data_IF_540010398910
#
_entry.id   IF_540010398910
#
_cell.length_a   1.000
_cell.length_b   1.000
_cell.length_c   1.000
_cell.angle_alpha   90.00
_cell.angle_beta   90.00
_cell.angle_gamma   90.00
#
_symmetry.space_group_name_H-M   'P 1'
#
loop_
_entity.id
_entity.type
_entity.pdbx_description
1 polymer ?
#
# COMPACT_ATOMS: atom_id res chain seq x y z
N UNK A 1 10.24 -16.92 13.52
CA UNK A 1 9.76 -17.42 14.91
C UNK A 1 9.39 -18.58 14.91
N UNK A 2 10.10 -19.88 15.34
CA UNK A 2 9.42 -20.98 15.69
C UNK A 2 8.27 -21.08 16.35
N UNK A 3 6.99 -21.81 16.94
CA UNK A 3 6.24 -21.79 17.65
C UNK A 3 6.78 -22.49 19.13
N UNK A 4 8.67 -22.91 18.67
CA UNK A 4 8.71 -23.17 20.12
C UNK A 4 9.95 -22.81 20.65
N UNK A 5 10.59 -21.77 19.98
CA UNK A 5 11.32 -20.52 20.57
C UNK A 5 10.95 -20.22 21.88
N UNK A 6 11.56 -19.76 22.90
CA UNK A 6 11.92 -19.32 24.41
C UNK A 6 10.68 -18.14 24.53
N UNK A 7 9.62 -18.01 25.40
CA UNK A 7 8.79 -16.92 25.43
C UNK A 7 9.86 -15.68 26.19
N UNK A 8 9.91 -14.72 25.79
CA UNK A 8 10.32 -13.29 26.89
C UNK A 8 9.77 -13.46 28.22
N UNK A 9 9.83 -12.60 29.60
CA UNK A 9 9.50 -12.52 30.09
C UNK A 9 7.81 -12.02 30.30
N UNK A 10 7.45 -10.64 29.31
CA UNK A 10 6.44 -10.36 28.77
C UNK A 10 5.20 -11.02 28.40
N UNK A 11 5.91 -12.11 27.56
CA UNK A 11 5.20 -12.84 27.15
C UNK A 11 4.63 -14.06 27.73
N UNK A 12 5.25 -14.30 29.05
CA UNK A 12 5.28 -15.46 30.20
C UNK A 12 4.40 -14.90 31.06
N UNK A 13 4.08 -13.69 31.12
CA UNK A 13 3.45 -12.49 32.03
C UNK A 13 2.07 -12.62 31.48
N UNK A 14 1.91 -12.39 30.50
CA UNK A 14 0.72 -12.25 29.55
C UNK A 14 0.06 -13.90 29.04
N UNK A 15 0.51 -14.85 29.10
CA UNK A 15 0.08 -16.16 29.00
C UNK A 15 -0.31 -16.89 30.16
N UNK A 16 0.36 -16.35 31.58
CA UNK A 16 0.19 -16.71 32.91
C UNK A 16 -1.35 -15.68 33.17
N UNK A 17 -1.61 -14.38 32.91
CA UNK A 17 -2.82 -13.59 32.73
C UNK A 17 -3.90 -14.17 32.49
N UNK A 18 -3.89 -14.94 30.85
CA UNK A 18 -4.66 -15.11 30.48
C UNK A 18 -5.51 -16.81 30.87
N UNK A 19 -4.16 -17.16 31.45
CA UNK A 19 -4.81 -18.71 31.97
C UNK A 19 -5.36 -18.95 33.47
N UNK A 20 -5.04 -17.54 34.57
CA UNK A 20 -6.16 -17.08 35.85
C UNK A 20 -7.15 -17.67 35.54
N UNK A 21 -8.16 -18.10 36.16
CA UNK A 21 -9.68 -18.05 36.10
C UNK A 21 -10.43 -16.57 36.96
N UNK A 22 -10.36 -15.84 35.90
CA UNK A 22 -10.96 -14.31 36.42
C UNK A 22 -10.47 -12.87 36.07
N UNK A 23 -9.47 -12.81 35.14
CA UNK A 23 -8.90 -12.00 34.39
C UNK A 23 -9.28 -12.11 32.74
N UNK A 24 -10.38 -11.36 32.23
CA UNK A 24 -10.46 -11.45 30.71
C UNK A 24 -9.39 -10.57 30.20
N UNK A 25 -8.63 -10.49 29.32
CA UNK A 25 -7.82 -9.96 28.38
C UNK A 25 -8.51 -9.96 27.45
N UNK A 26 -8.94 -8.59 27.04
CA UNK A 26 -9.51 -8.26 25.64
C UNK A 26 -8.75 -6.94 25.26
N UNK A 27 -9.81 -6.54 23.92
CA UNK A 27 -9.01 -5.48 23.34
C UNK A 27 -9.15 -4.29 23.93
N UNK A 28 -9.67 -4.03 25.27
CA UNK A 28 -9.76 -3.00 25.92
C UNK A 28 -8.00 -2.70 26.60
N UNK A 29 -7.65 -3.53 26.44
CA UNK A 29 -5.89 -3.44 27.12
C UNK A 29 -4.98 -3.27 25.99
N UNK A 30 -5.01 -2.22 25.25
CA UNK A 30 -4.66 -2.17 24.33
C UNK A 30 -2.79 -2.27 23.91
N UNK A 31 -2.30 -2.32 25.28
CA UNK A 31 -0.42 -2.36 25.71
C UNK A 31 -0.53 -3.99 25.28
N UNK A 32 -1.34 -5.00 25.50
CA UNK A 32 -0.99 -6.30 25.20
C UNK A 32 -1.59 -6.81 24.17
N UNK A 33 -2.10 -6.36 23.42
CA UNK A 33 -2.45 -6.99 22.00
C UNK A 33 -1.82 -7.43 21.25
N UNK A 34 -0.14 -6.83 21.00
CA UNK A 34 0.81 -7.62 20.41
C UNK A 34 1.47 -8.23 20.71
N UNK A 35 1.25 -8.43 22.19
CA UNK A 35 1.56 -9.80 23.03
C UNK A 35 0.82 -11.19 22.63
N UNK A 36 -0.40 -10.42 23.21
CA UNK A 36 -1.56 -11.34 22.93
C UNK A 36 -1.53 -12.22 21.28
N UNK A 37 -1.13 -11.21 20.25
CA UNK A 37 -0.90 -11.78 18.89
C UNK A 37 -0.10 -12.74 18.71
N UNK A 38 1.14 -12.33 19.54
CA UNK A 38 2.18 -13.06 19.18
C UNK A 38 2.26 -14.65 19.76
N UNK A 39 1.58 -14.67 21.06
CA UNK A 39 1.13 -16.07 21.39
C UNK A 39 -0.45 -16.96 20.91
N UNK A 40 -0.62 -16.30 20.38
CA UNK A 40 -1.65 -16.87 19.32
C UNK A 40 -0.74 -17.38 18.12
N UNK A 41 0.21 -16.78 17.91
CA UNK A 41 0.51 -17.74 16.17
C UNK A 41 1.78 -18.23 16.32
N UNK A 42 2.24 -18.35 17.80
CA UNK A 42 2.86 -19.35 18.53
C UNK A 42 1.57 -20.55 18.81
N UNK A 43 0.41 -20.62 19.31
CA UNK A 43 -0.74 -21.52 19.08
C UNK A 43 -1.09 -21.78 20.81
N UNK A 44 -0.14 -21.04 21.41
CA UNK A 44 -0.17 -20.93 23.23
C UNK A 44 -2.02 -20.30 23.47
N UNK A 45 -2.22 -19.14 22.52
CA UNK A 45 -3.85 -18.39 22.72
C UNK A 45 -4.49 -18.51 21.74
N UNK A 46 -6.01 -18.27 22.11
CA UNK A 46 -6.93 -18.37 20.72
C UNK A 46 -7.53 -16.77 21.16
N UNK A 47 -8.12 -16.37 19.89
CA UNK A 47 -8.62 -14.79 19.83
C UNK A 47 -10.27 -15.05 19.02
N UNK A 48 -11.36 -15.77 19.93
CA UNK A 48 -12.03 -15.69 19.58
C UNK A 48 -12.98 -14.01 19.33
N UNK A 49 -13.74 -13.52 19.03
CA UNK A 49 -14.35 -12.19 18.44
C UNK A 49 -16.14 -12.86 18.91
N UNK A 50 -16.25 -11.85 20.07
CA UNK A 50 -17.49 -11.58 20.53
C UNK A 50 -18.00 -10.25 20.69
N UNK A 51 -18.98 -10.19 19.63
CA UNK A 51 -19.55 -9.02 19.79
C UNK A 51 -18.36 -7.83 18.88
N UNK A 52 -17.79 -8.09 17.63
CA UNK A 52 -16.87 -6.99 17.39
C UNK A 52 -15.40 -7.31 18.35
N UNK A 53 -15.62 -7.50 19.26
CA UNK A 53 -14.14 -7.22 20.56
C UNK A 53 -13.67 -8.96 20.40
N UNK A 54 -12.41 -8.80 20.45
CA UNK A 54 -11.31 -10.25 20.55
C UNK A 54 -11.60 -10.28 22.35
N UNK A 55 -11.76 -11.73 22.42
CA UNK A 55 -10.99 -11.92 24.12
C UNK A 55 -10.03 -12.62 23.73
N UNK A 56 -9.36 -13.14 24.58
CA UNK A 56 -8.29 -14.14 24.67
C UNK A 56 -8.86 -15.14 25.33
N UNK A 57 -8.28 -16.58 25.03
CA UNK A 57 -8.56 -17.79 25.48
C UNK A 57 -7.35 -18.78 25.93
N UNK A 58 -6.90 -19.51 27.03
CA UNK A 58 -5.72 -20.16 27.09
C UNK A 58 -5.98 -21.56 25.84
N UNK A 59 -5.11 -22.28 25.20
CA UNK A 59 -5.57 -23.43 24.39
C UNK A 59 -4.28 -24.71 25.46
N UNK A 60 -4.61 -25.94 25.54
CA UNK A 60 -4.00 -27.04 26.08
C UNK A 60 -2.44 -27.04 25.62
N UNK A 61 -1.98 -26.28 24.64
CA UNK A 61 -0.76 -25.88 24.49
C UNK A 61 -0.12 -24.69 25.31
N UNK A 62 -0.65 -23.99 25.67
CA UNK A 62 -0.78 -22.55 26.64
C UNK A 62 -0.49 -23.30 28.18
N UNK A 63 -1.35 -23.89 27.95
CA UNK A 63 -1.55 -24.71 29.74
C UNK A 63 0.08 -26.09 29.75
N UNK A 64 -0.08 -26.32 29.03
CA UNK A 64 1.60 -27.07 28.96
C UNK A 64 2.62 -26.07 29.15
N UNK A 65 2.58 -25.31 28.64
CA UNK A 65 4.28 -24.21 28.35
C UNK A 65 4.00 -23.35 29.49
N UNK A 66 3.18 -23.59 30.51
CA UNK A 66 2.76 -22.81 31.74
C UNK A 66 3.06 -23.82 32.73
N UNK A 67 3.14 -24.91 32.82
CA UNK A 67 3.67 -26.31 33.61
C UNK A 67 5.00 -26.73 33.42
N UNK A 68 5.11 -26.79 32.17
CA UNK A 68 6.45 -27.40 31.96
C UNK A 68 7.70 -26.03 31.11
N UNK A 69 7.38 -25.22 31.17
CA UNK A 69 8.47 -23.97 30.78
C UNK A 69 9.08 -24.26 29.16
N UNK A 70 8.64 -24.92 28.45
CA UNK A 70 8.45 -25.24 26.83
C UNK A 70 6.95 -26.10 26.04
N UNK A 71 7.13 -25.24 25.03
CA UNK A 71 5.93 -25.75 23.93
C UNK A 71 6.47 -27.05 23.96
N UNK A 72 4.82 -27.77 23.81
CA UNK A 72 4.90 -29.24 23.52
C UNK A 72 5.55 -29.96 21.91
N UNK A 73 5.40 -29.14 20.84
CA UNK A 73 6.22 -29.52 19.77
C UNK A 73 7.42 -29.16 19.83
N UNK A 74 8.18 -28.68 20.80
CA UNK A 74 9.96 -28.58 20.76
C UNK A 74 9.97 -30.42 21.24
N UNK A 75 11.13 -30.41 19.90
CA UNK A 75 11.89 -31.66 20.08
C UNK A 75 12.98 -32.18 20.58
N UNK A 76 12.63 -32.62 21.44
CA UNK A 76 14.03 -33.15 23.22
C UNK A 76 14.79 -34.47 22.82
N UNK A 77 15.90 -33.92 22.57
CA UNK A 77 17.16 -35.03 22.90
C UNK A 77 16.43 -36.10 23.89
N UNK A 78 16.14 -37.62 23.55
CA UNK A 78 16.19 -38.42 24.08
C UNK A 78 16.39 -38.88 26.12
N UNK A 79 15.52 -39.17 26.31
CA UNK A 79 15.84 -41.02 27.54
C UNK A 79 15.09 -40.75 28.73
N UNK A 80 13.74 -41.13 28.67
CA UNK A 80 13.95 -42.66 29.26
C UNK A 80 12.66 -43.43 29.43
N UNK A 81 12.54 -44.90 29.03
CA UNK A 81 11.49 -45.08 28.63
C UNK A 81 10.31 -46.35 29.78
N UNK A 82 9.15 -46.69 29.49
CA UNK A 82 7.97 -48.03 30.38
C UNK A 82 7.01 -47.38 29.84
N UNK A 83 5.90 -48.01 29.15
CA UNK A 83 6.01 -49.62 28.59
C UNK A 83 4.62 -49.35 27.62
N UNK A 84 4.95 -50.29 26.60
CA UNK A 84 4.01 -51.23 25.86
C UNK A 84 3.37 -52.13 26.85
N UNK A 85 2.45 -52.84 26.42
CA UNK A 85 2.07 -54.12 25.81
C UNK A 85 1.79 -54.27 24.47
N UNK A 86 2.75 -55.58 24.04
CA UNK A 86 2.22 -55.44 22.72
C UNK A 86 1.30 -56.50 22.48
N UNK A 87 -0.03 -56.63 21.32
CA UNK A 87 -0.50 -57.67 20.94
C UNK A 87 0.07 -57.45 19.16
N UNK A 88 0.57 -58.41 18.53
CA UNK A 88 1.03 -59.17 17.04
C UNK A 88 0.03 -58.57 16.06
N UNK A 89 0.80 -58.62 15.06
CA UNK A 89 0.33 -58.16 13.82
C UNK A 89 -0.37 -59.63 13.21
N UNK A 90 -0.99 -59.59 11.84
CA UNK A 90 -0.83 -60.10 10.98
C UNK A 90 -0.43 -58.96 10.03
N UNK A 91 0.27 -59.70 8.58
CA UNK A 91 0.88 -58.82 7.87
C UNK A 91 0.24 -58.30 7.20
N UNK A 92 0.12 -56.84 7.45
CA UNK A 92 -0.77 -55.98 5.44
C UNK A 92 -0.23 -54.75 6.16
N UNK A 93 0.76 -54.13 4.77
CA UNK A 93 1.46 -52.94 4.91
C UNK A 93 0.67 -51.88 4.56
N UNK A 94 0.18 -50.94 5.63
CA UNK A 94 -0.15 -49.76 5.84
C UNK A 94 0.44 -49.16 4.54
N UNK A 95 -0.34 -49.26 3.60
CA UNK A 95 -0.94 -48.22 2.35
C UNK A 95 -1.05 -46.88 2.92
N UNK A 96 -0.20 -45.70 2.44
CA UNK A 96 -0.26 -44.80 2.64
C UNK A 96 -1.86 -43.99 3.25
N UNK A 97 -2.00 -43.51 4.13
CA UNK A 97 -3.63 -42.76 4.43
C UNK A 97 -3.88 -42.15 2.83
N UNK A 98 -5.06 -43.05 1.88
CA UNK A 98 -5.45 -42.62 1.14
C UNK A 98 -6.62 -41.60 2.45
N UNK A 99 -6.24 -40.45 1.79
CA UNK A 99 -7.30 -39.08 1.81
C UNK A 99 -8.68 -39.82 1.01
N UNK A 100 -9.35 -39.45 1.95
CA UNK A 100 -10.64 -39.16 0.91
C UNK A 100 -10.42 -38.44 -0.22
N UNK A 101 -10.44 -38.95 -0.99
CA UNK A 101 -10.36 -38.19 -2.74
C UNK A 101 -11.49 -37.13 -3.13
N UNK A 102 -11.23 -36.43 -2.38
CA UNK A 102 -12.14 -35.38 -2.41
C UNK A 102 -11.62 -34.97 -4.29
N UNK A 103 -12.43 -35.08 -5.06
CA UNK A 103 -12.03 -35.00 -6.09
C UNK A 103 -11.30 -33.59 -6.39
N UNK A 104 -10.05 -34.00 -6.45
CA UNK A 104 -9.09 -33.18 -6.82
C UNK A 104 -9.41 -32.19 -8.46
N UNK A 105 -10.14 -31.42 -8.31
CA UNK A 105 -10.35 -30.78 -9.76
C UNK A 105 -8.94 -30.28 -10.59
N UNK A 106 -8.99 -31.41 -10.99
CA UNK A 106 -7.53 -30.81 -12.03
C UNK A 106 -7.99 -30.33 -13.37
N UNK A 107 -7.44 -29.28 -13.50
CA UNK A 107 -8.04 -28.55 -14.66
C UNK A 107 -6.81 -28.14 -15.14
N UNK A 108 -6.77 -29.02 -16.34
CA UNK A 108 -5.25 -28.74 -17.23
C UNK A 108 -5.06 -27.77 -17.85
N UNK A 109 -3.81 -27.28 -18.68
CA UNK A 109 -3.40 -25.89 -18.87
C UNK A 109 -4.37 -26.11 -20.48
N UNK A 110 -4.47 -27.27 -20.96
CA UNK A 110 -5.68 -27.39 -22.14
C UNK A 110 -6.78 -26.65 -22.05
N UNK A 111 -7.49 -26.68 -21.09
CA UNK A 111 -8.80 -26.85 -21.06
C UNK A 111 -9.02 -25.14 -20.38
N UNK A 112 -8.00 -25.18 -19.85
CA UNK A 112 -8.15 -23.66 -19.55
C UNK A 112 -7.91 -22.81 -20.55
N UNK A 113 -7.14 -22.73 -21.30
CA UNK A 113 -6.80 -21.69 -22.77
C UNK A 113 -8.11 -22.47 -23.52
N UNK A 114 -8.67 -23.39 -23.88
CA UNK A 114 -9.84 -23.96 -24.44
C UNK A 114 -11.16 -22.39 -24.16
N UNK A 115 -11.57 -22.96 -22.81
CA UNK A 115 -12.27 -21.79 -22.03
C UNK A 115 -12.02 -20.47 -22.27
N UNK A 116 -10.80 -19.87 -22.35
CA UNK A 116 -9.93 -18.44 -22.42
C UNK A 116 -10.63 -18.37 -24.33
N UNK A 117 -10.00 -19.15 -24.79
CA UNK A 117 -10.33 -19.05 -26.48
C UNK A 117 -12.07 -18.79 -26.69
N UNK A 118 -12.68 -19.20 -25.83
CA UNK A 118 -14.42 -19.18 -25.90
C UNK A 118 -14.77 -17.78 -25.63
N UNK A 119 -14.22 -17.92 -24.23
CA UNK A 119 -14.77 -16.27 -23.74
C UNK A 119 -12.74 -16.14 -23.61
N UNK A 120 -12.93 -15.23 -23.90
CA UNK A 120 -11.55 -14.24 -23.30
C UNK A 120 -11.13 -13.69 -22.02
N UNK A 121 -12.10 -14.04 -21.01
CA UNK A 121 -11.90 -13.43 -19.99
C UNK A 121 -13.20 -14.63 -18.97
N UNK A 122 -12.58 -15.49 -18.40
CA UNK A 122 -13.29 -16.39 -17.18
C UNK A 122 -13.14 -15.71 -15.83
N UNK A 123 -14.24 -15.05 -15.36
CA UNK A 123 -14.59 -14.86 -14.57
C UNK A 123 -14.99 -15.95 -12.96
N UNK A 124 -14.49 -16.34 -12.24
CA UNK A 124 -14.64 -17.20 -10.89
C UNK A 124 -15.11 -16.75 -10.15
N UNK A 125 -16.14 -16.48 -9.44
CA UNK A 125 -16.77 -16.02 -8.13
C UNK A 125 -16.39 -16.93 -7.26
N UNK A 126 -15.58 -16.36 -6.06
CA UNK A 126 -15.08 -16.56 -4.82
C UNK A 126 -14.85 -18.00 -4.87
N UNK A 127 -14.07 -18.45 -5.75
CA UNK A 127 -13.77 -19.91 -5.33
C UNK A 127 -13.24 -20.87 -4.23
N UNK A 128 -13.37 -21.61 -3.81
CA UNK A 128 -12.76 -22.62 -2.91
C UNK A 128 -11.21 -22.45 -3.21
N UNK A 129 -10.18 -23.08 -1.86
CA UNK A 129 -8.90 -22.67 -2.00
C UNK A 129 -8.43 -23.71 -2.26
N UNK A 130 -9.19 -24.98 -2.95
CA UNK A 130 -8.42 -26.13 -3.62
C UNK A 130 -9.14 -26.36 -5.60
N UNK A 131 -9.90 -25.42 -5.72
CA UNK A 131 -9.95 -24.59 -7.09
C UNK A 131 -9.30 -23.66 -7.41
N UNK A 132 -9.19 -22.82 -6.42
CA UNK A 132 -8.11 -21.45 -6.99
C UNK A 132 -6.48 -22.24 -7.16
N UNK A 133 -6.38 -23.18 -5.84
CA UNK A 133 -4.97 -24.25 -6.73
C UNK A 133 -4.66 -24.62 -7.84
N UNK A 134 -6.15 -25.65 -8.01
CA UNK A 134 -6.15 -25.48 -9.48
C UNK A 134 -6.04 -24.78 -10.73
N UNK A 135 -6.47 -23.84 -10.66
CA UNK A 135 -6.56 -22.49 -11.96
C UNK A 135 -5.26 -21.95 -11.53
N UNK A 136 -4.18 -22.23 -10.63
CA UNK A 136 -3.24 -21.17 -10.00
C UNK A 136 -1.92 -22.34 -11.19
N UNK A 137 -2.32 -23.76 -10.72
CA UNK A 137 -1.37 -24.94 -11.78
C UNK A 137 -1.41 -24.86 -13.06
N UNK A 138 -2.66 -24.80 -13.45
CA UNK A 138 -3.40 -24.84 -14.87
C UNK A 138 -2.26 -23.34 -15.52
N UNK A 139 -2.61 -22.70 -14.59
CA UNK A 139 -1.68 -21.30 -15.04
C UNK A 139 -0.45 -21.35 -15.48
N UNK A 140 0.23 -21.79 -14.44
CA UNK A 140 1.42 -21.82 -14.17
C UNK A 140 2.08 -23.09 -14.89
N UNK A 141 1.20 -23.68 -15.37
CA UNK A 141 1.49 -25.14 -16.56
C UNK A 141 1.55 -24.49 -17.75
N UNK A 142 0.59 -23.50 -18.27
CA UNK A 142 0.16 -23.13 -19.47
C UNK A 142 1.43 -22.18 -19.98
N UNK A 143 1.90 -21.55 -18.93
CA UNK A 143 2.84 -20.69 -19.08
C UNK A 143 4.57 -21.55 -19.50
N UNK A 144 4.70 -22.33 -18.63
CA UNK A 144 5.48 -23.11 -18.96
C UNK A 144 5.69 -24.12 -19.91
N UNK A 145 4.51 -24.97 -20.15
CA UNK A 145 4.73 -25.37 -21.55
C UNK A 145 4.72 -24.92 -22.79
N UNK A 146 4.15 -23.44 -22.44
CA UNK A 146 4.28 -22.29 -23.41
C UNK A 146 3.21 -22.41 -24.80
N UNK A 147 2.11 -23.12 -24.56
CA UNK A 147 1.02 -23.21 -24.95
C UNK A 147 -0.25 -22.37 -25.29
N UNK A 148 0.56 -21.06 -24.65
CA UNK A 148 -0.17 -19.78 -24.90
C UNK A 148 -0.13 -19.16 -26.40
N UNK A 149 -1.52 -19.19 -27.14
CA UNK A 149 -1.65 -18.74 -28.34
C UNK A 149 -0.03 -17.51 -28.81
N UNK A 150 0.35 -17.59 -30.02
CA UNK A 150 2.11 -16.38 -30.30
C UNK A 150 0.77 -15.00 -30.43
N UNK A 151 1.36 -14.07 -29.77
CA UNK A 151 1.30 -12.85 -29.79
C UNK A 151 -0.38 -12.46 -28.53
N UNK A 152 -0.48 -13.19 -27.53
CA UNK A 152 -1.11 -13.00 -26.22
C UNK A 152 -0.60 -13.86 -24.72
N UNK A 153 -0.90 -13.45 -23.55
CA UNK A 153 -1.07 -13.48 -22.57
C UNK A 153 -1.74 -13.40 -21.74
N UNK A 154 -1.89 -14.57 -20.49
CA UNK A 154 -2.40 -14.77 -19.57
C UNK A 154 -2.18 -13.57 -18.33
N UNK A 155 -3.38 -12.57 -17.81
CA UNK A 155 -3.56 -12.11 -16.94
C UNK A 155 -4.68 -12.47 -15.99
N UNK A 156 -3.85 -12.10 -14.75
CA UNK A 156 -4.76 -12.78 -13.61
C UNK A 156 -4.83 -11.85 -12.47
N UNK A 157 -6.24 -11.87 -11.88
CA UNK A 157 -6.75 -11.24 -10.44
C UNK A 157 -7.22 -12.07 -9.60
N UNK A 158 -7.31 -11.99 -8.50
CA UNK A 158 -7.64 -12.53 -7.10
C UNK A 158 -7.06 -13.71 -7.08
N UNK A 159 -5.60 -13.82 -7.02
CA UNK A 159 -4.79 -14.24 -6.99
C UNK A 159 -4.55 -15.73 -5.04
N UNK A 160 -5.64 -14.53 -4.02
CA UNK A 160 -5.20 -14.94 -2.99
C UNK A 160 -6.42 -14.87 -1.89
N UNK A 161 -6.97 -14.27 -2.84
CA UNK A 161 -8.63 -13.59 -1.62
C UNK A 161 -9.55 -13.16 -2.98
N UNK A 162 -10.70 -13.10 -3.13
CA UNK A 162 -11.85 -12.95 -3.88
C UNK A 162 -12.29 -13.47 -4.80
N UNK A 163 -12.55 -12.87 -5.75
CA UNK A 163 -12.96 -13.68 -7.25
C UNK A 163 -11.61 -13.86 -8.21
N UNK A 164 -11.77 -14.64 -8.74
CA UNK A 164 -10.65 -15.28 -9.73
C UNK A 164 -10.71 -15.16 -10.82
N UNK A 165 -9.91 -14.06 -11.90
CA UNK A 165 -11.00 -13.42 -12.87
C UNK A 165 -9.35 -13.62 -13.86
N UNK A 166 -9.39 -14.57 -14.62
CA UNK A 166 -8.28 -15.18 -15.97
C UNK A 166 -8.81 -14.74 -17.23
N UNK A 167 -7.63 -13.70 -17.69
CA UNK A 167 -8.29 -13.00 -18.76
C UNK A 167 -7.09 -13.60 -20.05
N UNK A 168 -7.22 -13.98 -21.10
CA UNK A 168 -6.22 -13.98 -22.47
C UNK A 168 -6.37 -12.25 -23.18
N UNK A 169 -5.21 -11.84 -23.10
CA UNK A 169 -5.36 -10.52 -23.54
C UNK A 169 -3.63 -10.33 -24.50
N UNK A 170 -4.62 -9.55 -26.06
CA UNK A 170 -3.85 -10.14 -26.80
C UNK A 170 -2.00 -8.85 -26.65
N UNK A 171 -1.37 -9.60 -27.28
CA UNK A 171 -0.33 -8.42 -27.17
C UNK A 171 0.84 -9.14 -26.23
N UNK A 172 2.10 -8.23 -26.25
CA UNK A 172 2.84 -8.96 -25.50
C UNK A 172 3.21 -8.99 -23.90
N UNK A 173 3.40 -9.73 -23.32
CA UNK A 173 2.97 -10.01 -21.63
C UNK A 173 3.46 -8.31 -20.85
N UNK A 174 3.31 -7.38 -20.32
CA UNK A 174 4.03 -6.03 -20.02
C UNK A 174 5.28 -6.58 -18.93
N UNK A 175 5.10 -7.48 -18.22
CA UNK A 175 6.18 -7.94 -17.71
C UNK A 175 6.78 -8.93 -18.23
N UNK A 176 8.43 -8.69 -19.08
CA UNK A 176 9.20 -8.90 -19.77
C UNK A 176 9.68 -10.30 -19.07
N UNK A 177 9.68 -10.79 -17.47
CA UNK A 177 9.66 -11.61 -17.10
C UNK A 177 9.43 -12.75 -17.90
N UNK A 178 8.06 -13.01 -18.56
CA UNK A 178 7.33 -14.10 -19.35
C UNK A 178 7.73 -13.80 -20.50
N UNK A 179 8.49 -13.04 -21.66
CA UNK A 179 8.73 -13.25 -22.83
C UNK A 179 10.09 -14.47 -23.26
N UNK A 180 9.54 -15.52 -23.84
CA UNK A 180 10.29 -16.42 -24.69
C UNK A 180 11.72 -15.70 -25.02
N UNK A 181 11.46 -14.75 -26.23
CA UNK A 181 12.79 -14.91 -27.00
C UNK A 181 12.80 -12.91 -26.66
N UNK A 182 13.85 -13.34 -25.27
CA UNK A 182 13.91 -11.92 -24.93
C UNK A 182 15.00 -11.58 -25.84
N UNK A 183 15.29 -10.42 -26.44
CA UNK A 183 16.67 -9.85 -27.06
C UNK A 183 17.59 -9.98 -25.69
N UNK A 184 18.43 -10.59 -25.78
CA UNK A 184 20.14 -10.51 -24.74
C UNK A 184 20.64 -9.66 -25.28
N UNK A 185 20.97 -8.90 -24.07
CA UNK A 185 21.88 -7.41 -24.21
C UNK A 185 23.41 -8.23 -24.23
N UNK A 186 23.93 -8.46 -25.49
CA UNK A 186 25.53 -9.02 -25.86
C UNK A 186 26.12 -7.65 -24.63
N UNK A 187 27.01 -8.13 -23.65
CA UNK A 187 27.99 -8.11 -23.10
C UNK A 187 29.25 -8.03 -23.58
N UNK A 188 29.64 -6.46 -23.67
CA UNK A 188 31.30 -6.38 -24.34
C UNK A 188 31.96 -7.17 -23.61
N UNK A 189 32.89 -7.88 -24.38
CA UNK A 189 34.21 -8.50 -23.46
C UNK A 189 35.20 -7.29 -23.30
N UNK A 190 35.68 -6.28 -24.13
CA UNK A 190 36.47 -5.36 -24.27
C UNK A 190 36.10 -4.23 -23.36
N UNK A 191 36.58 -3.18 -22.79
CA UNK A 191 35.99 -1.76 -22.23
C UNK A 191 36.99 -1.07 -23.28
N UNK A 192 36.24 -1.22 -25.17
CA UNK A 192 37.50 -0.08 -25.85
C UNK A 192 37.07 1.05 -25.55
N UNK A 193 35.46 1.24 -25.36
CA UNK A 193 34.76 2.75 -25.50
C UNK A 193 34.58 2.82 -24.08
N UNK A 194 34.68 2.99 -22.74
CA UNK A 194 33.99 2.88 -21.52
C UNK A 194 33.23 4.10 -21.39
N UNK A 195 31.86 4.14 -20.79
CA UNK A 195 31.08 5.02 -20.63
C UNK A 195 31.92 6.16 -19.43
N UNK A 196 31.37 7.43 -19.52
CA UNK A 196 31.90 8.38 -18.55
C UNK A 196 31.26 7.81 -16.90
N UNK A 197 30.34 7.37 -16.99
CA UNK A 197 30.06 6.82 -15.22
C UNK A 197 30.89 5.26 -15.16
N UNK A 198 30.92 4.45 -16.23
CA UNK A 198 32.21 3.33 -16.22
C UNK A 198 33.46 3.97 -15.60
N UNK A 199 34.68 4.94 -16.67
CA UNK A 199 35.70 5.85 -16.10
C UNK A 199 35.45 6.33 -15.11
N UNK A 200 34.35 6.85 -14.66
CA UNK A 200 34.40 7.33 -13.32
C UNK A 200 34.40 6.43 -12.07
N UNK A 201 33.48 5.05 -12.13
CA UNK A 201 33.81 3.54 -11.39
C UNK A 201 35.06 3.45 -11.09
N UNK A 202 35.99 3.59 -12.31
CA UNK A 202 37.16 2.87 -12.25
C UNK A 202 38.02 3.31 -11.28
N UNK A 203 37.93 5.04 -11.21
CA UNK A 203 38.32 5.84 -10.20
C UNK A 203 38.27 5.86 -8.92
N UNK A 204 36.98 5.10 -8.66
CA UNK A 204 36.06 5.09 -7.26
C UNK A 204 35.41 4.14 -7.22
N UNK A 205 36.47 2.44 -7.42
CA UNK A 205 35.73 1.36 -6.81
C UNK A 205 35.13 0.75 -5.69
N UNK A 206 35.21 2.12 -4.50
CA UNK A 206 35.40 1.65 -3.46
C UNK A 206 33.27 2.05 -3.54
N UNK A 207 32.57 2.36 -5.06
CA UNK A 207 31.47 2.86 -5.07
C UNK A 207 30.86 1.26 -5.08
N UNK A 208 31.37 0.44 -5.75
CA UNK A 208 30.61 -1.03 -5.93
C UNK A 208 31.17 -1.92 -4.36
N UNK A 209 30.57 -2.74 -3.94
CA UNK A 209 30.77 -3.78 -2.64
C UNK A 209 31.58 -4.78 -3.47
N UNK A 210 32.43 -4.90 -4.29
CA UNK A 210 32.90 -6.03 -4.80
C UNK A 210 34.14 -6.29 -4.67
N UNK A 211 34.76 -7.33 -4.60
CA UNK A 211 36.40 -7.76 -4.66
C UNK A 211 37.15 -7.21 -5.32
N UNK A 212 38.19 -7.21 -5.62
CA UNK A 212 39.34 -6.37 -6.54
C UNK A 212 39.28 -7.53 -7.55
N UNK A 213 39.16 -9.27 -7.30
CA UNK A 213 39.06 -10.28 -8.81
C UNK A 213 37.95 -9.92 -9.60
N UNK A 214 36.99 -9.60 -8.44
CA UNK A 214 35.63 -9.42 -9.37
C UNK A 214 35.29 -7.73 -9.72
N UNK A 215 36.18 -6.68 -9.64
CA UNK A 215 35.90 -5.63 -10.16
C UNK A 215 35.86 -5.21 -11.84
N UNK A 216 36.55 -5.97 -12.56
CA UNK A 216 36.63 -5.73 -13.89
C UNK A 216 35.35 -6.30 -14.71
N UNK A 217 35.28 -7.69 -14.22
CA UNK A 217 33.75 -8.70 -14.32
C UNK A 217 32.32 -7.34 -13.99
N UNK A 218 32.77 -6.71 -12.55
CA UNK A 218 31.37 -5.74 -12.91
C UNK A 218 31.45 -4.37 -13.50
N UNK A 219 32.84 -4.14 -14.08
CA UNK A 219 32.79 -2.66 -14.90
C UNK A 219 31.88 -2.95 -16.29
N UNK A 220 32.36 -4.55 -16.85
CA UNK A 220 32.38 -5.06 -18.17
C UNK A 220 30.17 -5.05 -18.07
N UNK A 221 29.55 -5.60 -17.47
CA UNK A 221 28.42 -5.54 -17.02
C UNK A 221 27.74 -3.98 -16.86
N UNK A 222 28.12 -3.38 -16.03
CA UNK A 222 27.78 -2.14 -16.25
C UNK A 222 27.92 -1.05 -17.39
N UNK A 223 28.83 -1.26 -18.07
CA UNK A 223 29.01 -0.93 -19.62
C UNK A 223 28.21 -1.70 -20.10
N UNK A 224 28.03 -2.62 -20.26
CA UNK A 224 27.06 -3.21 -21.17
C UNK A 224 25.43 -2.64 -20.91
N UNK A 225 25.21 -2.39 -19.78
CA UNK A 225 24.16 -2.03 -19.47
C UNK A 225 23.99 -0.96 -19.52
N UNK A 226 24.95 0.15 -19.38
CA UNK A 226 24.82 1.53 -19.95
C UNK A 226 24.76 1.24 -21.20
N UNK A 227 25.65 0.98 -22.06
CA UNK A 227 25.29 0.87 -23.68
C UNK A 227 23.70 0.50 -24.24
N UNK A 228 23.53 -0.59 -23.62
CA UNK A 228 22.06 -0.65 -24.19
C UNK A 228 21.15 0.45 -23.35
N UNK A 229 21.20 0.74 -22.45
CA UNK A 229 20.44 1.81 -22.06
C UNK A 229 20.42 3.01 -22.51
N UNK A 230 21.49 3.70 -23.38
CA UNK A 230 21.50 4.50 -24.26
C UNK A 230 21.36 4.30 -25.78
N UNK A 231 21.48 3.18 -26.41
CA UNK A 231 20.82 2.61 -27.35
C UNK A 231 19.14 3.03 -27.47
N UNK A 232 18.88 2.94 -26.44
CA UNK A 232 17.38 2.64 -25.92
C UNK A 232 16.53 4.52 -25.56
N UNK A 233 17.95 5.45 -25.93
CA UNK A 233 17.36 6.66 -26.09
C UNK A 233 17.87 6.90 -24.86
N UNK A 234 17.89 6.38 -23.54
CA UNK A 234 17.86 6.60 -21.92
C UNK A 234 19.76 6.68 -21.30
N UNK A 235 19.27 8.19 -20.38
CA UNK A 235 21.10 8.64 -19.99
C UNK A 235 20.84 7.81 -18.30
N UNK A 236 22.36 8.12 -18.31
CA UNK A 236 22.49 7.13 -17.13
C UNK A 236 23.99 8.15 -16.37
N UNK A 237 24.14 8.34 -15.09
CA UNK A 237 24.50 8.96 -14.24
C UNK A 237 25.63 8.23 -13.37
N UNK A 238 26.69 8.69 -12.55
CA UNK A 238 27.15 8.28 -11.22
C UNK A 238 25.90 8.44 -9.82
N UNK A 239 25.78 9.63 -9.92
CA UNK A 239 24.55 10.42 -8.85
C UNK A 239 25.31 10.84 -7.19
N UNK A 240 24.96 11.55 -7.37
CA UNK A 240 25.52 11.81 -5.91
C UNK A 240 25.76 10.87 -4.51
N UNK A 241 25.37 10.08 -4.70
CA UNK A 241 25.25 8.93 -3.64
C UNK A 241 26.41 8.42 -3.59
N UNK A 242 26.85 7.85 -1.96
CA UNK A 242 28.13 6.98 -1.88
C UNK A 242 28.57 5.57 -2.15
N UNK A 243 27.78 4.89 -2.91
CA UNK A 243 27.20 3.87 -3.89
C UNK A 243 26.33 3.88 -4.90
N UNK A 244 27.09 2.59 -5.80
CA UNK A 244 26.35 2.73 -6.86
C UNK A 244 26.07 3.44 -7.65
N UNK A 245 25.19 3.12 -9.31
CA UNK A 245 25.04 4.32 -10.43
C UNK A 245 23.67 4.34 -10.43
N UNK A 246 23.33 5.63 -11.62
CA UNK A 246 21.75 6.05 -11.42
C UNK A 246 21.95 6.11 -13.11
N UNK A 247 20.30 5.36 -13.20
CA UNK A 247 19.90 4.65 -14.68
C UNK A 247 18.38 6.39 -15.03
N UNK A 248 18.68 7.08 -15.80
CA UNK A 248 17.86 8.11 -16.31
C UNK A 248 16.53 8.06 -17.03
N UNK A 249 15.25 8.36 -17.02
CA UNK A 249 14.44 7.95 -18.12
C UNK A 249 13.29 8.71 -17.89
N UNK A 250 12.97 9.78 -18.52
CA UNK A 250 12.09 10.78 -18.70
C UNK A 250 12.71 11.96 -17.39
N UNK A 251 11.73 11.54 -16.38
CA UNK A 251 11.33 12.57 -14.92
C UNK A 251 11.82 11.52 -13.86
N UNK A 252 12.22 10.28 -14.08
CA UNK A 252 12.60 8.76 -13.16
C UNK A 252 13.68 8.82 -13.04
N UNK A 253 14.28 8.57 -11.74
CA UNK A 253 15.60 8.28 -11.57
C UNK A 253 15.99 7.02 -11.02
N UNK A 254 16.41 5.89 -11.45
CA UNK A 254 16.64 4.65 -10.22
C UNK A 254 18.26 4.43 -10.44
N UNK A 255 18.28 4.47 -8.97
CA UNK A 255 19.42 4.20 -8.12
C UNK A 255 20.05 2.73 -8.27
N UNK A 256 20.90 2.02 -8.70
CA UNK A 256 21.53 0.52 -9.15
C UNK A 256 22.45 0.96 -8.15
N UNK A 257 21.99 -0.41 -7.37
CA UNK A 257 23.69 -1.08 -6.28
C UNK A 257 24.22 -2.28 -6.96
N UNK A 258 25.02 -2.36 -6.64
CA UNK A 258 26.31 -3.58 -7.16
C UNK A 258 26.96 -3.86 -5.89
N UNK A 259 26.41 -5.22 -5.51
CA UNK A 259 27.29 -5.81 -4.23
C UNK A 259 27.52 -7.11 -4.48
N UNK A 260 28.67 -8.09 -4.76
CA UNK A 260 29.17 -9.53 -4.02
C UNK A 260 28.91 -9.95 -3.08
N UNK A 261 28.55 -11.62 -3.22
CA UNK A 261 28.27 -12.22 -2.08
C UNK A 261 29.48 -12.62 -1.35
N UNK A 262 29.89 -12.23 -0.32
CA UNK A 262 31.05 -12.79 0.68
C UNK A 262 30.74 -14.24 1.23
N UNK A 263 31.77 -14.90 1.48
CA UNK A 263 31.98 -16.06 2.20
C UNK A 263 32.91 -16.28 3.19
N UNK A 264 32.63 -16.73 4.55
CA UNK A 264 33.78 -16.82 5.41
C UNK A 264 34.19 -18.00 5.17
N UNK A 265 35.56 -18.05 4.78
CA UNK A 265 36.79 -18.59 4.72
C UNK A 265 37.52 -18.91 5.84
N UNK A 266 37.83 -20.24 6.07
CA UNK A 266 38.85 -20.36 6.95
C UNK A 266 40.39 -20.14 6.39
N UNK A 267 41.36 -19.06 6.89
CA UNK A 267 42.36 -18.85 5.98
C UNK A 267 43.41 -18.66 7.24
N UNK A 268 44.38 -20.06 6.54
CA UNK A 268 45.57 -20.68 7.35
C UNK A 268 46.58 -19.53 7.07
N UNK A 269 47.07 -19.13 8.09
CA UNK A 269 47.80 -17.85 7.89
C UNK A 269 49.21 -18.42 7.02
N UNK A 270 49.75 -17.73 6.03
CA UNK A 270 50.91 -18.36 5.53
C UNK A 270 52.40 -17.99 6.67
N UNK A 271 53.12 -19.04 5.56
CA UNK A 271 54.30 -18.80 6.36
C UNK A 271 55.57 -17.50 6.57
N UNK A 272 54.94 -16.41 5.30
CA UNK A 272 55.27 -15.33 5.05
C UNK A 272 54.37 -14.51 6.48
N UNK A 273 53.14 -14.39 6.29
CA UNK A 273 52.10 -13.38 7.24
C UNK A 273 53.02 -14.17 8.78
N UNK A 274 53.38 -15.27 9.04
CA UNK A 274 53.27 -15.92 10.79
C UNK A 274 55.26 -15.40 10.20
N UNK A 275 55.76 -15.33 9.89
CA UNK A 275 57.32 -14.40 9.46
C UNK A 275 56.98 -13.10 9.97
N UNK A 276 55.59 -12.21 9.47
CA UNK A 276 55.61 -10.87 9.53
C UNK A 276 55.12 -10.59 11.15
N UNK A 277 54.21 -11.73 11.31
CA UNK A 277 53.81 -11.54 13.25
C UNK A 277 54.35 -11.86 14.17
N UNK A 278 55.67 -12.25 13.80
CA UNK A 278 56.46 -12.63 14.81
C UNK A 278 56.50 -14.28 15.63
N UNK A 279 55.31 -14.86 15.26
CA UNK A 279 54.72 -16.23 15.74
C UNK A 279 55.69 -17.32 15.66
N UNK A 280 56.03 -17.68 16.23
CA UNK A 280 57.27 -19.12 16.34
C UNK A 280 56.20 -20.22 15.46
N UNK A 281 56.74 -21.27 14.78
CA UNK A 281 56.33 -22.00 14.01
C UNK A 281 55.65 -23.30 15.54
N UNK A 282 56.26 -22.94 16.42
CA UNK A 282 55.63 -24.12 17.76
C UNK A 282 54.17 -23.39 18.10
N UNK A 283 53.84 -22.20 17.85
CA UNK A 283 52.80 -21.71 18.24
C UNK A 283 51.36 -22.23 17.65
N UNK A 284 49.98 -22.84 18.39
CA UNK A 284 49.06 -23.04 17.65
C UNK A 284 48.29 -21.92 16.91
N UNK A 285 48.38 -21.70 15.74
CA UNK A 285 47.30 -20.56 15.28
C UNK A 285 46.32 -21.08 14.82
N UNK A 286 45.24 -20.48 15.41
CA UNK A 286 43.82 -20.84 15.14
C UNK A 286 43.82 -19.98 13.81
N UNK A 287 43.00 -20.73 12.99
CA UNK A 287 42.65 -20.50 11.28
C UNK A 287 41.68 -19.12 11.67
N UNK A 288 41.87 -18.19 11.26
CA UNK A 288 41.44 -16.79 10.97
C UNK A 288 40.39 -16.92 9.90
N UNK A 289 39.07 -16.65 10.36
CA UNK A 289 37.80 -16.89 9.54
C UNK A 289 38.17 -15.60 8.61
N UNK A 290 38.36 -15.58 7.18
CA UNK A 290 38.48 -14.36 6.43
C UNK A 290 37.14 -14.41 5.34
N UNK A 291 36.60 -13.21 5.04
CA UNK A 291 35.66 -12.68 3.83
C UNK A 291 36.35 -13.00 2.88
N UNK A 292 36.20 -13.64 2.01
CA UNK A 292 36.52 -14.33 0.68
C UNK A 292 34.79 -13.56 -0.30
N UNK A 293 35.69 -12.92 -1.29
CA UNK A 293 34.41 -12.72 -2.30
C UNK A 293 34.44 -14.03 -3.47
N UNK A 294 32.90 -14.28 -3.49
CA UNK A 294 32.82 -15.76 -4.47
C UNK A 294 32.59 -15.86 -5.55
N UNK A 295 33.19 -14.51 -6.20
CA UNK A 295 32.80 -13.74 -7.86
C UNK A 295 31.37 -14.18 -7.90
N UNK A 296 30.40 -13.67 -7.18
CA UNK A 296 28.86 -13.89 -7.28
C UNK A 296 28.47 -12.59 -7.33
N UNK A 297 28.39 -11.78 -8.30
CA UNK A 297 27.40 -10.81 -8.39
C UNK A 297 26.38 -10.49 -8.11
N UNK A 298 25.55 -9.61 -7.40
CA UNK A 298 23.88 -8.99 -7.67
C UNK A 298 23.89 -7.67 -7.70
N UNK A 299 22.83 -7.18 -8.25
CA UNK A 299 22.57 -5.94 -8.79
C UNK A 299 21.01 -5.41 -8.04
N UNK A 300 20.95 -4.61 -7.10
CA UNK A 300 19.74 -4.16 -6.44
C UNK A 300 19.18 -2.96 -6.57
N UNK A 301 17.98 -2.58 -6.67
CA UNK A 301 17.14 -1.29 -6.63
C UNK A 301 16.91 -0.81 -5.18
N UNK A 302 17.06 0.19 -4.47
CA UNK A 302 16.77 0.68 -3.86
C UNK A 302 15.19 -0.04 -3.03
N UNK A 303 14.63 -0.28 -1.80
CA UNK A 303 13.20 -0.18 -1.39
C UNK A 303 12.44 0.84 -0.99
N UNK A 304 11.64 0.76 -2.35
CA UNK A 304 10.68 1.74 -2.46
C UNK A 304 9.26 1.18 -2.02
N UNK A 305 8.43 1.29 -1.45
CA UNK A 305 7.18 1.08 -0.95
C UNK A 305 5.91 1.23 -2.36
N UNK A 306 6.26 2.54 -3.40
CA UNK A 306 5.62 2.83 -4.73
C UNK A 306 5.93 1.60 -5.61
N UNK A 307 6.95 0.37 -5.64
CA UNK A 307 6.91 -0.66 -6.28
C UNK A 307 6.96 -1.66 -5.72
N UNK A 308 6.07 -2.05 -4.48
CA UNK A 308 5.80 -3.42 -3.81
C UNK A 308 5.43 -4.33 -4.35
N UNK A 309 6.14 -5.27 -4.12
CA UNK A 309 5.88 -6.29 -5.01
C UNK A 309 6.57 -7.29 -6.57
N UNK A 310 7.28 -6.06 -6.48
CA UNK A 310 8.25 -5.86 -8.07
C UNK A 310 9.71 -6.37 -7.85
N UNK A 311 10.41 -7.15 -8.76
CA UNK A 311 11.42 -7.47 -8.66
C UNK A 311 12.47 -6.63 -8.17
N UNK A 312 13.33 -6.54 -7.17
CA UNK A 312 14.60 -5.58 -6.70
C UNK A 312 15.68 -6.01 -6.69
N UNK A 313 16.15 -7.11 -6.70
CA UNK A 313 17.60 -7.54 -6.74
C UNK A 313 17.47 -8.72 -8.00
N UNK A 314 18.64 -8.79 -8.66
CA UNK A 314 19.08 -9.48 -9.70
C UNK A 314 20.61 -10.45 -8.87
N UNK A 315 21.09 -11.75 -9.31
CA UNK A 315 22.31 -12.24 -8.96
C UNK A 315 22.40 -13.15 -9.77
N UNK A 316 23.75 -13.74 -9.60
CA UNK A 316 24.48 -14.38 -10.36
C UNK A 316 23.81 -16.13 -9.08
N UNK A 317 23.15 -16.86 -10.20
CA UNK A 317 22.86 -18.44 -9.56
C UNK A 317 23.10 -19.23 -9.64
N UNK A 318 23.10 -20.52 -9.43
CA UNK A 318 23.76 -21.85 -10.28
C UNK A 318 23.21 -22.09 -11.72
N UNK A 319 21.86 -21.32 -11.70
CA UNK A 319 21.46 -22.00 -13.35
C UNK A 319 21.49 -20.58 -14.54
N UNK A 320 21.72 -19.74 -14.36
CA UNK A 320 22.41 -17.99 -14.91
C UNK A 320 23.20 -17.15 -14.07
N UNK A 321 23.25 -16.79 -15.03
CA UNK A 321 24.45 -15.42 -14.86
C UNK A 321 23.79 -14.00 -14.38
N UNK A 322 23.92 -12.96 -14.01
CA UNK A 322 23.30 -11.37 -14.19
C UNK A 322 23.58 -11.20 -15.20
N UNK A 323 24.45 -11.12 -16.00
CA UNK A 323 24.42 -11.30 -17.84
C UNK A 323 23.54 -11.16 -18.23
N UNK A 324 22.53 -12.73 -17.80
CA UNK A 324 21.61 -12.97 -19.10
C UNK A 324 20.06 -12.55 -18.43
N UNK A 325 20.23 -11.25 -17.61
CA UNK A 325 19.03 -10.80 -16.81
C UNK A 325 19.20 -9.35 -16.93
N UNK A 326 20.29 -8.83 -17.76
CA UNK A 326 20.53 -7.44 -18.03
C UNK A 326 19.14 -6.66 -19.07
N UNK A 327 18.62 -7.52 -19.60
CA UNK A 327 17.04 -7.32 -20.78
C UNK A 327 15.68 -7.75 -19.46
N UNK A 328 15.73 -7.97 -18.58
CA UNK A 328 14.71 -8.23 -17.90
C UNK A 328 15.36 -6.61 -16.48
N UNK A 329 16.60 -6.54 -16.02
CA UNK A 329 16.43 -5.14 -15.47
C UNK A 329 16.00 -3.94 -16.04
N UNK A 330 16.52 -3.78 -17.53
CA UNK A 330 16.14 -2.94 -18.43
C UNK A 330 14.97 -2.56 -18.58
N UNK A 331 13.81 -3.62 -18.90
CA UNK A 331 12.55 -3.84 -18.94
C UNK A 331 11.54 -3.20 -17.79
N UNK A 332 12.37 -4.08 -16.51
CA UNK A 332 11.71 -3.53 -15.02
C UNK A 332 11.61 -2.20 -14.86
N UNK A 333 12.99 -1.49 -15.63
CA UNK A 333 13.28 -0.13 -15.53
C UNK A 333 11.80 0.84 -16.23
N UNK A 334 12.15 0.53 -17.27
CA UNK A 334 11.02 1.09 -18.46
C UNK A 334 9.72 0.79 -17.62
N UNK A 335 9.28 -0.03 -17.14
CA UNK A 335 8.02 -0.44 -16.47
C UNK A 335 7.61 0.22 -15.46
N UNK A 336 8.80 0.10 -14.39
CA UNK A 336 8.91 1.64 -13.45
C UNK A 336 8.59 2.94 -13.76
N UNK A 337 9.06 2.99 -14.65
CA UNK A 337 9.04 5.01 -15.81
C UNK A 337 7.68 4.80 -16.06
N UNK A 338 7.21 3.83 -16.51
CA UNK A 338 5.63 3.74 -16.80
C UNK A 338 4.56 4.36 -15.93
N UNK A 339 5.18 3.48 -14.93
CA UNK A 339 4.36 3.27 -13.69
C UNK A 339 4.37 4.83 -13.08
N UNK A 340 5.55 5.35 -12.54
CA UNK A 340 5.80 6.87 -12.50
C UNK A 340 4.45 7.47 -13.22
N UNK A 341 4.76 7.71 -14.75
CA UNK A 341 4.35 8.81 -15.86
C UNK A 341 2.74 8.48 -15.37
N UNK A 342 2.41 7.08 -15.21
CA UNK A 342 0.75 7.04 -14.98
C UNK A 342 0.51 7.64 -13.84
N UNK A 343 0.96 7.25 -12.84
CA UNK A 343 0.56 8.16 -11.21
C UNK A 343 0.94 9.24 -11.57
N UNK A 344 2.05 10.39 -12.08
CA UNK A 344 1.86 11.87 -12.47
C UNK A 344 0.59 11.94 -12.58
N UNK A 345 0.38 11.78 -14.14
CA UNK A 345 -0.91 12.15 -15.05
C UNK A 345 -1.91 11.65 -14.26
N UNK A 346 -2.02 10.86 -13.59
CA UNK A 346 -3.14 10.65 -12.74
C UNK A 346 -3.66 11.16 -11.08
N UNK A 347 -2.17 11.94 -10.41
CA UNK A 347 -2.64 12.96 -9.46
C UNK A 347 -2.30 14.28 -10.18
N UNK A 348 -2.06 14.65 -11.13
CA UNK A 348 -2.33 16.37 -12.61
C UNK A 348 -3.57 15.67 -12.48
N UNK A 349 -4.17 14.89 -12.89
CA UNK A 349 -6.15 14.97 -13.55
C UNK A 349 -6.92 14.96 -12.42
N UNK A 350 -6.51 14.28 -11.24
CA UNK A 350 -7.18 14.33 -9.80
C UNK A 350 -7.25 16.24 -9.12
N UNK A 351 -5.93 16.57 -9.15
CA UNK A 351 -5.98 18.03 -9.19
C UNK A 351 -7.06 18.53 -10.08
N UNK A 352 -6.85 18.51 -11.17
CA UNK A 352 -7.98 19.45 -12.19
C UNK A 352 -9.27 19.10 -12.01
N UNK A 353 -9.28 17.56 -11.95
CA UNK A 353 -11.02 18.00 -11.22
C UNK A 353 -11.54 17.90 -10.15
N UNK A 354 -10.89 18.22 -8.70
CA UNK A 354 -10.94 18.05 -7.69
C UNK A 354 -10.82 20.04 -7.44
N UNK A 355 -10.02 20.90 -8.55
CA UNK A 355 -10.28 22.47 -8.59
C UNK A 355 -11.71 22.52 -9.01
N UNK A 356 -12.14 21.78 -10.33
CA UNK A 356 -13.48 22.15 -11.44
C UNK A 356 -14.46 21.86 -10.22
N UNK A 357 -14.60 20.70 -9.50
CA UNK A 357 -15.48 20.32 -8.22
C UNK A 357 -15.41 21.55 -7.46
N UNK A 358 -14.13 21.94 -6.88
CA UNK A 358 -14.46 23.32 -6.71
C UNK A 358 -14.96 24.66 -6.39
N UNK A 359 -14.87 25.19 -8.16
CA UNK A 359 -15.04 26.08 -8.59
C UNK A 359 -16.55 26.10 -9.53
N UNK A 360 -17.32 25.14 -9.02
CA UNK A 360 -18.88 24.75 -9.54
C UNK A 360 -19.76 25.04 -8.02
N UNK A 361 -19.10 24.35 -7.08
CA UNK A 361 -19.46 24.30 -5.86
C UNK A 361 -19.67 25.90 -5.15
N UNK A 362 -18.46 27.12 -5.75
CA UNK A 362 -18.38 27.61 -5.08
C UNK A 362 -19.06 28.87 -5.88
N UNK A 363 -19.53 28.56 -7.06
CA UNK A 363 -20.47 29.09 -8.22
C UNK A 363 -22.26 28.74 -7.40
N UNK A 364 -21.99 27.41 -7.22
CA UNK A 364 -23.54 27.15 -6.79
C UNK A 364 -23.70 27.64 -5.04
N UNK A 365 -22.81 28.11 -4.45
CA UNK A 365 -22.75 28.45 -3.14
C UNK A 365 -23.41 29.94 -2.88
N UNK A 366 -22.84 30.68 -4.01
CA UNK A 366 -23.40 31.97 -4.50
C UNK A 366 -24.41 31.89 -4.64
N UNK A 367 -24.92 31.54 -5.63
CA UNK A 367 -26.06 31.55 -5.94
C UNK A 367 -27.24 31.21 -4.71
N UNK A 368 -27.10 30.31 -4.03
CA UNK A 368 -27.95 30.04 -3.28
C UNK A 368 -27.50 30.74 -2.03
N UNK A 369 -26.46 31.22 -1.88
CA UNK A 369 -26.32 32.67 -0.66
C UNK A 369 -27.42 33.53 -1.03
N UNK A 370 -27.32 33.80 -2.42
CA UNK A 370 -27.99 35.17 -3.08
C UNK A 370 -29.86 34.89 -2.83
N UNK A 371 -29.76 33.79 -3.14
CA UNK A 371 -31.38 32.96 -2.59
C UNK A 371 -31.98 33.36 -1.39
N UNK A 372 -31.33 32.82 -0.45
CA UNK A 372 -31.10 33.32 0.90
C UNK A 372 -31.71 34.28 1.76
N UNK A 373 -30.82 35.05 1.03
CA UNK A 373 -30.39 36.66 1.23
C UNK A 373 -32.10 37.35 0.37
N UNK A 374 -32.74 37.42 -0.55
CA UNK A 374 -33.50 37.56 -1.37
C UNK A 374 -34.52 37.04 -0.22
N UNK A 375 -34.61 36.01 0.19
CA UNK A 375 -35.85 35.73 0.51
C UNK A 375 -36.09 35.56 2.18
N UNK A 376 -35.06 36.26 2.74
CA UNK A 376 -34.68 36.88 4.17
C UNK A 376 -35.55 38.30 3.86
N UNK A 377 -35.02 38.79 2.88
CA UNK A 377 -35.28 40.37 2.58
C UNK A 377 -36.73 40.47 2.19
N UNK A 378 -37.66 39.70 1.37
CA UNK A 378 -38.64 39.24 1.07
C UNK A 378 -39.74 39.29 2.49
N UNK A 379 -39.49 38.62 3.20
CA UNK A 379 -39.86 38.17 4.56
C UNK A 379 -39.75 39.11 5.27
N UNK A 380 -38.78 39.62 5.83
CA UNK A 380 -38.98 41.17 6.55
C UNK A 380 -39.39 42.06 5.96
N UNK A 381 -39.65 42.06 4.79
CA UNK A 381 -40.26 43.59 3.95
C UNK A 381 -41.59 43.15 4.25
N UNK A 382 -42.61 41.49 4.02
CA UNK A 382 -43.93 41.12 4.49
C UNK A 382 -43.83 41.68 5.54
N UNK A 383 -43.43 41.38 6.90
CA UNK A 383 -43.79 41.68 8.23
C UNK A 383 -44.04 42.70 8.39
N UNK A 384 -42.86 44.03 7.62
CA UNK A 384 -43.26 45.49 8.30
C UNK A 384 -44.29 45.83 7.18
N UNK A 385 -44.68 45.59 6.14
CA UNK A 385 -46.09 45.64 5.43
C UNK A 385 -47.21 45.50 6.41
N UNK A 386 -47.20 44.06 6.85
CA UNK A 386 -48.28 43.62 7.84
C UNK A 386 -48.40 44.13 8.99
N UNK A 387 -47.05 44.76 9.53
CA UNK A 387 -47.26 45.39 10.84
C UNK A 387 -48.12 46.82 10.47
N UNK A 388 -47.31 47.63 9.51
CA UNK A 388 -47.76 48.85 8.51
C UNK A 388 -49.67 48.70 8.77
N UNK A 389 -49.76 47.84 8.11
CA UNK A 389 -51.51 47.52 7.43
C UNK A 389 -51.64 47.41 8.94
N UNK A 390 -51.64 46.55 10.05
CA UNK A 390 -52.22 46.23 11.28
C UNK A 390 -52.19 47.68 12.25
N UNK A 391 -51.10 48.26 12.01
CA UNK A 391 -51.53 49.88 12.90
C UNK A 391 -52.47 50.76 12.03
N UNK A 392 -52.43 51.16 10.72
CA UNK A 392 -53.59 51.68 10.30
C UNK A 392 -55.09 50.93 10.52
N UNK A 393 -55.10 49.53 10.40
CA UNK A 393 -56.23 49.23 10.83
C UNK A 393 -56.81 49.59 12.88
N UNK A 394 -55.59 49.48 13.47
CA UNK A 394 -56.05 49.67 14.67
C UNK A 394 -56.21 51.28 14.65
N UNK A 395 -55.79 51.81 14.02
CA UNK A 395 -56.17 53.78 14.39
C UNK A 395 -57.29 53.61 13.69
N UNK A 396 -57.77 52.80 12.67
CA UNK A 396 -59.03 52.81 12.09
C UNK A 396 -59.83 53.12 13.13
N UNK A 397 -59.88 51.61 13.55
CA UNK A 397 -61.34 51.33 14.92
C UNK A 397 -60.36 52.15 16.18
N UNK A 398 -59.89 52.63 16.15
CA UNK A 398 -60.01 53.77 17.61
C UNK A 398 -60.53 54.79 17.02
N UNK A 399 -60.11 55.48 15.51
CA UNK A 399 -61.02 56.09 15.09
C UNK A 399 -62.87 56.28 15.04
N UNK A 400 -63.17 54.84 14.76
CA UNK A 400 -64.36 54.81 14.51
C UNK A 400 -65.11 54.43 15.89
N UNK A 401 -64.59 53.94 16.89
CA UNK A 401 -64.78 53.38 18.30
C UNK A 401 -65.17 54.77 19.60
N UNK A 402 -65.35 56.60 18.81
CA UNK A 402 -65.73 57.30 19.45
C UNK A 402 -66.54 57.01 20.81
N UNK A 403 -65.66 57.02 21.82
CA UNK A 403 -66.40 57.23 23.62
C UNK A 403 -65.22 58.27 24.73
N UNK A 404 -64.89 59.14 23.71
CA UNK A 404 -63.72 60.26 23.93
C UNK A 404 -64.45 61.62 24.20
N UNK A 405 -64.65 62.48 25.59
CA UNK A 405 -65.67 63.49 25.60
C UNK A 405 -63.82 64.44 25.81
N UNK A 406 -63.89 65.64 25.42
CA UNK A 406 -62.71 66.76 25.59
C UNK A 406 -61.30 66.67 25.29
N UNK A 407 -60.80 66.55 26.15
CA UNK A 407 -59.12 66.69 26.39
C UNK A 407 -58.80 65.22 25.94
N UNK A 408 -59.35 64.40 26.19
CA UNK A 408 -58.96 63.19 25.81
C UNK A 408 -58.69 62.78 24.58
N UNK A 409 -59.95 63.71 23.80
CA UNK A 409 -60.07 63.37 22.27
C UNK A 409 -58.73 63.80 21.68
N UNK A 410 -58.11 65.21 21.89
CA UNK A 410 -57.01 65.53 20.90
C UNK A 410 -56.23 65.15 21.56
N UNK A 411 -55.92 64.61 22.57
CA UNK A 411 -54.47 63.53 22.85
C UNK A 411 -54.60 61.97 21.97
N UNK A 412 -56.07 61.83 21.72
CA UNK A 412 -56.53 60.46 21.02
C UNK A 412 -55.88 60.74 19.77
N UNK A 413 -56.21 62.07 18.89
CA UNK A 413 -55.94 62.56 17.28
C UNK A 413 -54.59 62.61 17.40
N UNK A 414 -53.57 62.93 18.27
CA UNK A 414 -52.03 63.49 18.01
C UNK A 414 -51.48 62.06 18.37
N UNK A 415 -52.12 61.11 18.70
CA UNK A 415 -51.65 59.58 19.14
C UNK A 415 -51.61 58.82 17.73
N UNK A 416 -53.08 58.98 17.14
CA UNK A 416 -53.10 58.33 15.65
C UNK A 416 -52.77 58.79 14.50
N UNK A 417 -52.44 60.40 14.39
CA UNK A 417 -51.54 60.50 13.36
C UNK A 417 -50.40 60.57 13.74
N UNK A 418 -49.75 60.30 15.09
CA UNK A 418 -48.48 60.05 15.12
C UNK A 418 -48.45 57.82 14.92
N UNK A 419 -49.09 57.46 14.97
CA UNK A 419 -49.12 56.42 14.23
C UNK A 419 -49.19 56.03 13.20
N UNK A 420 -50.16 56.39 12.57
CA UNK A 420 -50.35 56.52 10.92
C UNK A 420 -49.23 57.53 10.03
N UNK A 421 -48.08 58.18 10.43
CA UNK A 421 -47.25 58.58 10.27
C UNK A 421 -45.67 57.70 10.45
N UNK A 422 -46.08 56.60 11.93
CA UNK A 422 -44.85 55.82 12.27
C UNK A 422 -45.31 54.49 11.42
N UNK A 423 -46.38 54.25 10.60
CA UNK A 423 -46.96 53.09 10.05
C UNK A 423 -46.13 53.49 8.61
N UNK A 424 -46.44 54.33 7.99
CA UNK A 424 -45.71 54.86 6.56
C UNK A 424 -44.39 54.71 6.83
N UNK A 425 -43.79 55.16 7.64
CA UNK A 425 -42.23 55.38 8.25
C UNK A 425 -41.89 53.84 7.75
N UNK A 426 -42.59 52.84 8.87
CA UNK A 426 -42.08 51.32 8.42
C UNK A 426 -42.36 50.87 7.32
N UNK A 427 -43.55 51.09 6.79
CA UNK A 427 -44.14 50.41 5.12
C UNK A 427 -43.31 50.61 4.08
N UNK A 428 -42.52 49.35 3.75
CA UNK A 428 -41.80 49.38 2.28
C UNK A 428 -42.19 49.95 1.35
N UNK A 429 -43.60 50.00 1.28
CA UNK A 429 -43.76 50.30 -0.25
C UNK A 429 -44.01 52.37 -0.36
N UNK A 430 -43.90 52.89 0.99
CA UNK A 430 -44.05 54.05 0.70
C UNK A 430 -43.12 54.99 0.75
N UNK A 431 -41.81 54.23 1.02
CA UNK A 431 -40.11 55.10 0.69
C UNK A 431 -39.84 54.97 -0.93
N UNK A 432 -40.77 54.18 -1.96
CA UNK A 432 -40.19 54.01 -3.16
C UNK A 432 -39.60 52.52 -2.94
N UNK A 433 -40.27 51.51 -4.33
CA UNK A 433 -39.50 50.12 -4.34
C UNK A 433 -37.86 50.07 -3.66
N UNK A 434 -37.47 49.70 -2.70
CA UNK A 434 -36.11 49.50 -2.09
C UNK A 434 -36.09 47.99 -2.71
N UNK A 435 -35.33 46.97 -3.71
CA UNK A 435 -34.56 46.30 -4.08
C UNK A 435 -33.78 45.64 -2.91
N UNK A 436 -33.47 44.44 -2.59
CA UNK A 436 -32.69 44.64 -1.71
C UNK A 436 -31.15 44.20 -2.20
N UNK A 437 -30.04 45.49 -1.98
CA UNK A 437 -28.60 45.36 -2.24
C UNK A 437 -28.22 44.45 -1.74
N UNK A 438 -27.47 43.38 -2.78
CA UNK A 438 -27.01 41.89 -2.23
C UNK A 438 -25.15 42.15 -1.85
N UNK A 439 -24.93 42.04 -0.49
CA UNK A 439 -23.69 42.60 -0.35
C UNK A 439 -22.73 41.25 -0.90
N UNK A 440 -21.50 41.71 -1.65
CA UNK A 440 -20.50 40.28 -2.09
C UNK A 440 -19.96 39.48 -0.59
N UNK A 441 -20.48 38.29 -1.08
CA UNK A 441 -20.77 37.43 0.20
C UNK A 441 -18.86 36.90 0.77
N UNK A 442 -18.38 37.34 1.74
CA UNK A 442 -17.40 36.76 2.07
C UNK A 442 -17.28 35.57 2.26
N UNK A 443 -15.71 35.00 1.85
CA UNK A 443 -15.68 33.25 1.97
C UNK A 443 -16.65 32.70 3.10
N UNK A 444 -16.73 33.49 4.97
CA UNK A 444 -17.40 32.72 5.90
C UNK A 444 -18.94 32.59 5.30
N UNK A 445 -19.58 33.37 4.85
CA UNK A 445 -20.46 33.50 4.61
C UNK A 445 -21.13 32.55 3.55
N UNK A 446 -20.31 31.72 2.79
CA UNK A 446 -20.09 30.69 1.72
C UNK A 446 -20.07 29.26 2.26
N UNK A 447 -19.78 29.31 3.78
CA UNK A 447 -19.95 27.86 4.56
C UNK A 447 -20.65 27.41 4.52
N UNK A 448 -22.05 27.68 4.89
CA UNK A 448 -23.42 26.71 5.45
C UNK A 448 -23.44 26.27 3.85
N UNK A 449 -23.24 26.66 2.47
CA UNK A 449 -23.71 25.97 1.17
C UNK A 449 -22.55 25.23 0.55
N UNK A 450 -21.47 25.09 1.06
CA UNK A 450 -19.96 24.42 0.21
C UNK A 450 -19.98 22.49 1.04
N UNK A 451 -21.14 22.65 2.17
CA UNK A 451 -20.44 20.95 2.23
C UNK A 451 -19.58 20.88 2.96
N UNK A 452 -18.80 19.60 1.80
CA UNK A 452 -17.52 19.31 2.45
C UNK A 452 -16.14 20.21 2.04
N UNK A 453 -16.56 20.82 1.16
CA UNK A 453 -15.63 22.22 0.76
C UNK A 453 -15.14 23.30 1.87
N UNK A 454 -13.78 23.12 1.65
CA UNK A 454 -13.51 24.85 2.36
C UNK A 454 -13.67 25.63 1.37
N UNK A 455 -14.20 27.29 1.39
CA UNK A 455 -14.16 28.20 0.95
C UNK A 455 -12.55 28.68 0.25
N UNK A 456 -11.87 27.95 0.88
CA UNK A 456 -10.16 28.85 1.10
C UNK A 456 -9.61 27.72 -0.06
N UNK A 457 -10.15 26.67 -0.57
CA UNK A 457 -9.36 25.70 -2.07
C UNK A 457 -10.03 24.57 -1.57
N UNK A 458 -9.82 23.86 -2.85
CA UNK A 458 -9.93 23.03 -2.50
C UNK A 458 -9.18 21.16 -2.35
N UNK A 459 -8.11 21.62 -1.88
CA UNK A 459 -7.39 20.73 -0.39
C UNK A 459 -7.29 21.00 0.99
N UNK A 460 -8.22 21.86 1.39
CA UNK A 460 -8.42 21.79 2.58
C UNK A 460 -10.02 21.40 2.86
N UNK A 461 -10.15 20.29 3.83
CA UNK A 461 -11.36 19.56 4.30
C UNK A 461 -11.40 19.99 5.22
N UNK A 462 -13.04 20.45 5.82
CA UNK A 462 -13.03 21.37 7.24
C UNK A 462 -14.00 20.08 8.15
#
# INVERSE_FOLDING_TARGET
>A
MRRWDPLTERQFDALRRVGNAGEEVGASDSSLARTIYALRDRGLVTTPRVDGVWTSQITEAGRFYLEHGHHPDRPGRSGDVKTKPVRSRPVDQPQKPVRPQAKAVEISAEELLSRLHKDSRLHIVQPDRDTRAAWRRAIHAAKQSGLVPAGMHLRHHGRDDGDLIIELVEGQHPDAKYWKDRPRVEVVDSLDQPHQVVVRLQRKPERLHVSKESLDRALRIIQSLIAEWSRRGHDADLGDGESGFVMLIRESQFTLTMDEEYKPVDHLPSLEELAQNKTYSWQRVQPETRWAGTGRLSLELPHNYSYNGRRRRWGDRERWSLEDKLSEILSELEGRAQFDDERRIALANEKVRRQQQWESAMVEARDRFVEDFKIKAIVEQVDLWDRAAKIRAYCTSLEDSRAAEGKMQDELAEWILWAKSYADRIDPTCGGLRLPEIPDPRPQDLKPYLGRWSPYGPDRQW
#
